data_IF_383544687160
#
_entry.id   IF_383544687160
#
_cell.length_a   1.000
_cell.length_b   1.000
_cell.length_c   1.000
_cell.angle_alpha   90.00
_cell.angle_beta   90.00
_cell.angle_gamma   90.00
#
_symmetry.space_group_name_H-M   'P 1'
#
loop_
_entity.id
_entity.type
_entity.pdbx_description
1 polymer ?
#
# COMPACT_ATOMS: atom_id res chain seq x y z
N UNK A 1 -8.91 68.45 12.68
CA UNK A 1 -8.38 68.12 13.92
C UNK A 1 -9.37 66.88 14.34
N UNK A 2 -9.31 65.42 13.82
CA UNK A 2 -9.72 64.72 14.96
C UNK A 2 -10.97 64.38 15.85
N UNK A 3 -11.77 63.85 15.14
CA UNK A 3 -12.77 62.86 15.70
C UNK A 3 -12.12 61.54 15.93
N UNK A 4 -11.78 61.50 17.24
CA UNK A 4 -11.18 60.02 17.48
C UNK A 4 -12.14 59.01 17.43
N UNK A 5 -11.27 57.79 16.56
CA UNK A 5 -11.93 56.56 16.34
C UNK A 5 -12.13 55.70 17.80
N UNK A 6 -13.07 55.42 17.76
CA UNK A 6 -13.24 53.82 18.27
C UNK A 6 -14.79 53.28 18.30
N UNK A 7 -15.16 52.58 17.43
CA UNK A 7 -15.82 51.44 17.29
C UNK A 7 -15.70 49.91 17.32
N UNK A 8 -15.25 49.40 18.33
CA UNK A 8 -14.97 48.22 18.77
C UNK A 8 -16.28 47.38 17.99
N UNK A 9 -16.14 46.65 16.52
CA UNK A 9 -16.74 45.80 16.12
C UNK A 9 -16.12 44.34 16.60
N UNK A 10 -16.79 43.80 17.53
CA UNK A 10 -16.54 42.35 17.82
C UNK A 10 -17.39 41.75 16.64
N UNK A 11 -17.04 41.44 15.26
CA UNK A 11 -17.83 40.15 14.70
C UNK A 11 -17.26 38.50 14.71
N UNK A 12 -17.95 38.17 15.32
CA UNK A 12 -17.51 36.87 16.03
C UNK A 12 -17.68 36.01 14.12
N UNK A 13 -17.20 35.98 13.56
CA UNK A 13 -17.27 35.19 12.25
C UNK A 13 -17.16 33.75 12.63
N UNK A 14 -18.01 33.10 13.53
CA UNK A 14 -18.16 31.43 13.55
C UNK A 14 -18.63 31.20 12.03
N UNK A 15 -17.65 31.03 11.38
CA UNK A 15 -18.06 30.33 10.32
C UNK A 15 -17.78 28.72 10.92
N UNK A 16 -19.28 28.46 10.75
CA UNK A 16 -19.32 27.08 10.96
C UNK A 16 -18.50 26.41 9.47
N UNK A 17 -17.35 25.54 9.88
CA UNK A 17 -16.79 24.67 8.74
C UNK A 17 -17.96 23.35 9.50
N UNK A 18 -18.51 23.29 8.67
CA UNK A 18 -19.07 22.13 8.29
C UNK A 18 -18.14 20.85 7.93
N UNK A 19 -17.52 20.55 8.43
CA UNK A 19 -15.99 19.23 7.94
C UNK A 19 -17.21 18.39 7.51
N UNK A 20 -17.40 17.88 6.09
CA UNK A 20 -18.15 16.85 6.18
C UNK A 20 -16.99 15.63 5.88
N UNK A 21 -16.80 14.81 6.93
CA UNK A 21 -16.05 14.08 6.72
C UNK A 21 -16.02 13.44 5.69
N UNK A 22 -15.20 13.40 4.47
CA UNK A 22 -15.70 12.19 3.58
C UNK A 22 -15.34 11.26 3.71
N UNK A 23 -16.38 10.25 3.84
CA UNK A 23 -15.84 8.61 4.91
C UNK A 23 -14.78 8.09 3.62
N UNK A 24 -13.61 7.84 4.46
CA UNK A 24 -12.81 7.57 3.48
C UNK A 24 -12.98 5.84 3.62
N UNK A 25 -13.13 5.14 2.79
CA UNK A 25 -13.43 3.97 2.01
C UNK A 25 -11.94 3.48 1.92
N UNK A 26 -11.58 2.08 1.64
CA UNK A 26 -10.56 1.58 1.56
C UNK A 26 -11.18 0.40 0.57
N UNK A 27 -10.52 0.63 -0.78
CA UNK A 27 -11.06 -0.64 -2.12
C UNK A 27 -10.23 -1.62 -1.99
N UNK A 28 -10.71 -2.37 -1.39
CA UNK A 28 -10.15 -4.59 -1.01
C UNK A 28 -9.92 -4.68 -2.39
N UNK A 29 -8.95 -5.19 -2.90
CA UNK A 29 -8.73 -5.89 -3.97
C UNK A 29 -8.67 -7.00 -4.32
N UNK A 30 -9.09 -8.29 -2.88
CA UNK A 30 -9.17 -9.11 -2.82
C UNK A 30 -7.82 -9.65 -2.26
N UNK A 31 -7.68 -10.91 -2.47
CA UNK A 31 -6.67 -11.78 -2.38
C UNK A 31 -6.24 -12.90 -3.47
N UNK A 32 -5.02 -12.77 -3.78
CA UNK A 32 -4.27 -13.44 -5.22
C UNK A 32 -3.40 -14.38 -4.43
N UNK A 33 -2.86 -15.26 -5.29
CA UNK A 33 -1.83 -16.54 -5.18
C UNK A 33 -0.74 -15.78 -4.98
N UNK A 34 0.84 -15.58 -4.79
CA UNK A 34 2.40 -15.27 -5.13
C UNK A 34 2.81 -16.09 -4.84
N UNK A 35 4.03 -16.57 -5.58
CA UNK A 35 4.91 -17.09 -5.80
C UNK A 35 6.62 -16.75 -6.05
N UNK A 36 7.34 -16.44 -4.83
CA UNK A 36 8.61 -15.92 -5.37
C UNK A 36 9.27 -16.39 -6.78
N UNK A 37 10.43 -16.04 -6.87
CA UNK A 37 11.49 -16.46 -7.96
C UNK A 37 10.30 -17.25 -9.25
N UNK A 38 9.70 -16.96 -9.60
CA UNK A 38 8.18 -17.34 -10.97
C UNK A 38 8.47 -16.88 -11.91
N UNK A 39 9.21 -15.20 -11.73
CA UNK A 39 9.20 -13.97 -12.66
C UNK A 39 8.01 -13.34 -13.09
N UNK A 40 7.12 -13.62 -12.19
CA UNK A 40 5.45 -13.00 -12.63
C UNK A 40 5.63 -12.33 -11.33
N UNK A 41 4.40 -11.43 -11.58
CA UNK A 41 4.05 -9.91 -10.70
C UNK A 41 2.40 -10.75 -9.65
N UNK A 42 2.48 -10.44 -8.42
CA UNK A 42 1.96 -10.90 -7.34
C UNK A 42 0.78 -10.89 -7.55
N UNK A 43 0.53 -9.63 -7.75
CA UNK A 43 -1.27 -8.80 -7.51
C UNK A 43 -1.23 -7.91 -8.51
N UNK A 44 -2.29 -7.31 -9.30
CA UNK A 44 -3.07 -6.40 -9.87
C UNK A 44 -3.87 -5.54 -9.00
N UNK A 45 -3.46 -4.07 -9.06
CA UNK A 45 -4.48 -3.44 -8.59
C UNK A 45 -4.58 -1.86 -9.23
N UNK A 46 -5.40 -0.87 -8.85
CA UNK A 46 -5.85 0.64 -9.78
C UNK A 46 -5.43 1.77 -8.27
N UNK A 47 -4.72 2.89 -8.59
CA UNK A 47 -4.72 3.86 -7.36
C UNK A 47 -6.05 4.72 -8.51
N UNK A 48 -6.36 5.57 -7.83
CA UNK A 48 -7.22 6.89 -8.03
C UNK A 48 -6.19 8.10 -7.91
N UNK A 49 -7.19 9.65 -8.29
CA UNK A 49 -6.32 11.00 -7.39
C UNK A 49 -6.83 10.50 -6.09
N UNK A 50 -8.22 10.06 -5.61
CA UNK A 50 -8.42 10.12 -4.20
C UNK A 50 -8.25 8.72 -3.03
N UNK A 51 -8.04 7.94 -4.03
CA UNK A 51 -7.27 6.65 -3.39
C UNK A 51 -5.54 6.39 -3.46
N UNK A 52 -4.98 7.23 -3.22
CA UNK A 52 -3.39 7.21 -3.51
C UNK A 52 -2.47 6.10 -2.49
N UNK A 53 -3.05 5.76 -1.54
CA UNK A 53 -2.53 5.13 -0.48
C UNK A 53 -2.42 3.21 -0.39
N UNK A 54 -1.73 2.84 -0.30
CA UNK A 54 -1.86 1.45 -0.73
C UNK A 54 -1.16 0.64 -0.04
N UNK A 55 -2.04 -0.81 0.63
CA UNK A 55 -1.51 -1.10 1.75
C UNK A 55 -1.47 -2.73 1.51
N UNK A 56 -0.20 -3.19 1.67
CA UNK A 56 -0.22 -4.77 1.30
C UNK A 56 0.15 -5.93 2.38
N UNK A 57 -0.84 -6.55 2.47
CA UNK A 57 -0.04 -7.70 3.31
C UNK A 57 0.19 -9.33 2.59
N UNK A 58 1.08 -10.24 3.48
CA UNK A 58 0.92 -11.32 3.27
C UNK A 58 0.54 -12.53 4.16
N UNK A 59 -0.01 -13.43 3.94
CA UNK A 59 -0.71 -14.64 4.53
C UNK A 59 -0.51 -15.71 4.12
N UNK A 60 -0.66 -17.07 5.24
CA UNK A 60 -0.86 -18.08 4.81
C UNK A 60 0.54 -19.12 4.32
N UNK A 61 1.58 -18.21 4.64
CA UNK A 61 3.30 -18.50 3.68
C UNK A 61 3.58 -19.61 3.89
N UNK A 62 3.90 -20.33 2.98
CA UNK A 62 4.62 -21.64 2.82
C UNK A 62 6.18 -21.23 2.36
N UNK A 63 7.50 -21.90 2.86
CA UNK A 63 8.76 -21.71 2.73
C UNK A 63 9.05 -22.48 2.13
N UNK A 64 9.65 -22.96 0.76
CA UNK A 64 10.11 -24.27 0.17
C UNK A 64 11.31 -24.59 -0.51
N UNK A 65 12.43 -25.17 0.43
CA UNK A 65 14.20 -25.04 -0.24
C UNK A 65 14.03 -25.87 -1.59
N UNK A 66 14.20 -24.99 -2.38
CA UNK A 66 14.93 -25.14 -4.03
C UNK A 66 15.30 -26.93 -4.53
N UNK A 67 15.86 -27.48 -3.07
CA UNK A 67 17.00 -28.24 -3.91
C UNK A 67 16.49 -29.33 -3.31
N UNK A 68 15.48 -29.54 -2.06
CA UNK A 68 14.51 -30.71 -1.93
C UNK A 68 13.41 -30.90 -2.06
N UNK A 69 12.65 -29.56 -2.54
CA UNK A 69 11.48 -29.58 -2.14
C UNK A 69 10.89 -29.52 -0.70
N UNK A 70 11.45 -29.80 0.32
CA UNK A 70 10.71 -29.44 1.87
C UNK A 70 10.35 -28.18 2.14
N UNK A 71 9.32 -28.79 2.62
CA UNK A 71 8.15 -27.48 2.88
C UNK A 71 8.01 -26.93 4.21
N UNK A 72 7.70 -26.12 4.71
CA UNK A 72 7.79 -25.17 6.15
C UNK A 72 7.17 -24.10 6.14
N UNK A 73 6.48 -23.31 6.97
CA UNK A 73 6.06 -22.50 7.61
C UNK A 73 7.19 -20.89 7.16
N UNK A 74 6.32 -20.09 6.27
CA UNK A 74 7.17 -19.00 6.17
C UNK A 74 6.69 -17.88 6.88
N UNK A 75 7.47 -16.86 7.15
CA UNK A 75 6.83 -15.79 7.69
C UNK A 75 6.98 -14.35 6.80
N UNK A 76 6.04 -13.69 6.43
CA UNK A 76 5.70 -12.15 6.03
C UNK A 76 7.16 -11.36 6.54
N UNK A 77 7.80 -11.32 7.82
CA UNK A 77 9.01 -10.56 7.85
C UNK A 77 10.60 -11.42 6.94
N UNK A 78 10.39 -12.12 6.29
CA UNK A 78 11.08 -12.66 5.38
C UNK A 78 10.87 -12.04 3.91
N UNK A 79 9.65 -11.54 3.75
CA UNK A 79 8.73 -10.61 2.37
C UNK A 79 9.83 -9.66 2.48
N UNK A 80 10.24 -9.12 1.03
CA UNK A 80 9.91 -7.82 0.90
C UNK A 80 8.69 -7.48 -0.46
N UNK A 81 8.29 -6.42 -0.51
CA UNK A 81 7.15 -5.97 -1.76
C UNK A 81 7.38 -5.05 -2.21
N UNK A 82 7.41 -4.23 -3.83
CA UNK A 82 7.57 -2.81 -4.36
C UNK A 82 6.43 -2.95 -4.98
N UNK A 83 5.81 -2.18 -5.57
CA UNK A 83 4.96 -1.22 -6.15
C UNK A 83 5.24 -1.53 -7.68
N UNK A 84 5.14 -1.71 -9.08
CA UNK A 84 5.47 -1.49 -10.06
C UNK A 84 4.27 -0.74 -11.16
N UNK A 85 4.75 0.33 -11.67
CA UNK A 85 3.31 0.79 -12.72
C UNK A 85 3.96 0.12 -13.43
N UNK A 86 2.09 0.00 -14.37
CA UNK A 86 2.11 -0.23 -15.64
C UNK A 86 2.56 0.51 -16.73
N UNK A 87 2.58 1.46 -16.76
CA UNK A 87 2.33 2.32 -17.68
C UNK A 87 3.99 2.95 -18.19
N UNK A 88 4.76 2.73 -17.00
CA UNK A 88 6.07 3.42 -17.06
C UNK A 88 6.79 2.55 -17.07
N UNK A 89 6.48 1.11 -16.43
CA UNK A 89 7.67 0.05 -15.63
C UNK A 89 8.66 0.57 -14.46
N UNK A 90 8.07 2.09 -14.01
CA UNK A 90 9.17 2.02 -12.62
C UNK A 90 8.05 1.53 -11.65
N UNK A 91 9.36 1.38 -10.53
CA UNK A 91 9.10 0.53 -9.36
C UNK A 91 9.19 1.51 -8.43
N UNK A 92 8.45 1.45 -6.64
CA UNK A 92 8.96 1.92 -5.86
C UNK A 92 10.19 1.20 -5.28
N UNK A 93 10.81 1.26 -4.17
CA UNK A 93 11.62 0.64 -3.05
C UNK A 93 11.08 -0.55 -2.77
N UNK A 94 11.69 -1.50 -2.49
CA UNK A 94 11.38 -2.27 -1.47
C UNK A 94 10.83 -1.83 -0.37
N UNK A 95 9.72 -2.13 0.27
CA UNK A 95 9.38 -2.03 1.83
C UNK A 95 9.44 -4.08 2.23
N UNK A 96 9.94 -4.32 3.70
CA UNK A 96 9.15 -5.44 4.25
C UNK A 96 8.18 -5.58 4.93
N UNK A 97 7.29 -6.58 4.43
CA UNK A 97 5.60 -7.32 4.80
C UNK A 97 5.69 -7.66 6.29
N UNK A 98 6.61 -7.58 7.39
CA UNK A 98 6.71 -8.13 8.46
C UNK A 98 5.31 -8.11 9.01
N UNK A 99 4.26 -6.74 8.99
CA UNK A 99 2.74 -6.75 8.91
C UNK A 99 2.08 -6.29 8.16
N UNK A 100 2.66 -5.08 7.23
CA UNK A 100 2.06 -4.71 6.12
C UNK A 100 3.04 -3.48 5.85
N UNK A 101 3.07 -3.53 4.26
CA UNK A 101 3.90 -2.20 3.48
C UNK A 101 2.75 -1.57 2.85
N UNK A 102 3.03 -0.31 3.61
CA UNK A 102 2.63 0.80 3.42
C UNK A 102 3.22 1.85 2.05
N UNK A 103 2.65 1.96 1.44
CA UNK A 103 2.89 3.05 0.31
C UNK A 103 2.19 4.31 -0.08
N UNK A 104 2.23 5.60 0.01
CA UNK A 104 1.77 6.81 -0.11
C UNK A 104 1.55 7.36 -1.14
N UNK A 105 0.75 8.45 -1.52
CA UNK A 105 0.93 9.38 -2.62
C UNK A 105 0.67 8.89 -3.94
N UNK A 106 1.09 7.70 -3.98
CA UNK A 106 0.96 6.76 -5.33
C UNK A 106 0.09 7.44 -6.42
N UNK A 107 0.96 8.16 -7.69
CA UNK A 107 0.00 8.52 -8.59
C UNK A 107 -0.93 7.78 -9.25
N UNK A 108 -2.11 7.67 -9.57
CA UNK A 108 -3.27 7.17 -10.13
C UNK A 108 -2.79 6.67 -11.52
N UNK A 109 -3.10 5.42 -11.41
CA UNK A 109 -2.98 4.16 -12.42
C UNK A 109 -3.18 2.59 -11.84
N UNK A 110 -2.69 2.05 -12.81
CA UNK A 110 -2.77 0.70 -12.64
C UNK A 110 -0.83 -0.25 -12.06
N UNK A 111 -0.96 -1.25 -10.88
CA UNK A 111 0.29 -1.23 -10.47
C UNK A 111 0.36 -2.49 -10.36
N UNK A 112 1.34 -3.10 -10.58
CA UNK A 112 1.39 -4.48 -9.90
C UNK A 112 2.38 -5.03 -8.88
N UNK A 113 2.30 -5.48 -7.83
CA UNK A 113 2.68 -5.89 -6.69
C UNK A 113 3.90 -7.04 -6.79
N UNK A 114 4.99 -6.85 -6.48
CA UNK A 114 6.53 -7.79 -7.31
C UNK A 114 6.32 -8.09 -5.42
N UNK A 115 6.65 -9.02 -5.22
CA UNK A 115 7.22 -10.26 -4.20
C UNK A 115 8.07 -10.52 -4.14
N UNK A 116 9.58 -10.51 -3.27
CA UNK A 116 10.59 -11.26 -3.36
C UNK A 116 11.02 -11.79 -1.64
N UNK A 117 11.63 -13.10 -1.90
CA UNK A 117 11.89 -13.28 -0.44
C UNK A 117 13.74 -12.38 -0.28
N UNK A 118 14.41 -13.16 0.56
CA UNK A 118 15.61 -12.69 0.94
C UNK A 118 16.67 -13.77 0.74
N UNK A 119 16.33 -15.20 0.35
CA UNK A 119 16.91 -16.32 0.36
C UNK A 119 17.69 -17.29 -0.75
N UNK A 120 18.10 -17.13 -1.36
CA UNK A 120 18.26 -17.73 -2.64
C UNK A 120 18.15 -19.46 -2.49
N UNK A 121 18.42 -19.92 -1.56
CA UNK A 121 18.22 -21.53 -1.58
C UNK A 121 16.80 -21.70 -1.55
N UNK A 122 15.69 -20.73 -1.02
CA UNK A 122 14.76 -21.25 -0.87
C UNK A 122 13.31 -20.69 -1.91
N UNK A 123 12.10 -20.70 -2.30
CA UNK A 123 11.24 -19.48 -2.32
C UNK A 123 9.71 -19.70 -1.57
N UNK A 124 8.88 -18.76 -1.39
CA UNK A 124 7.91 -18.67 -0.53
C UNK A 124 6.70 -18.66 -1.50
N UNK A 125 5.82 -18.90 -1.32
CA UNK A 125 4.13 -18.75 -1.72
C UNK A 125 3.27 -17.95 -0.72
N UNK A 126 2.68 -18.24 -1.10
CA UNK A 126 1.28 -17.46 0.16
C UNK A 126 -0.15 -16.62 -0.97
N UNK A 127 -0.88 -16.00 0.33
CA UNK A 127 -1.41 -15.28 -0.53
C UNK A 127 -1.32 -14.14 -0.03
N UNK A 128 -1.33 -12.84 -0.91
CA UNK A 128 -0.92 -11.67 -0.72
C UNK A 128 -2.57 -10.75 -1.18
N UNK A 129 -2.83 -9.46 0.10
CA UNK A 129 -4.33 -8.83 -0.63
C UNK A 129 -3.51 -7.22 -0.80
N UNK A 130 -4.21 -6.95 -1.07
CA UNK A 130 -3.84 -5.14 -1.24
C UNK A 130 -5.43 -4.22 -0.78
N UNK A 131 -4.95 -3.24 0.10
CA UNK A 131 -6.12 -2.19 0.18
C UNK A 131 -5.66 -0.50 -0.53
N UNK A 132 -6.56 0.11 -1.29
CA UNK A 132 -6.59 1.13 -1.88
C UNK A 132 -7.49 1.96 -1.20
N UNK A 133 -6.57 3.09 -0.28
CA UNK A 133 -7.09 4.38 0.08
C UNK A 133 -7.19 5.67 -0.05
#
# INVERSE_FOLDING_TARGET
>A
MNARKMAILFVALFTFMVVSAVPAYATDYGNNYFKTEDGKYDHTFKTTSSEKNVQVYAFEIKKVKISTGGKSDGSSSSLDVRLCSSSSGNCTSWKNLSMAAEFTDMKAGTYYADIRDKYDSYYYSGLVNVYVR
#
